data_IF_768305007007
#
_entry.id   IF_768305007007
#
_cell.length_a   1.000
_cell.length_b   1.000
_cell.length_c   1.000
_cell.angle_alpha   90.00
_cell.angle_beta   90.00
_cell.angle_gamma   90.00
#
_symmetry.space_group_name_H-M   'P 1'
#
loop_
_entity.id
_entity.type
_entity.pdbx_description
1 polymer ?
#
# COMPACT_ATOMS: atom_id res chain seq x y z
N UNK A 1 -25.10 -12.68 1.23
CA UNK A 1 -24.98 -13.71 2.17
C UNK A 1 -25.91 -14.71 0.82
N UNK A 2 -24.94 -15.73 0.76
CA UNK A 2 -25.51 -16.52 -0.20
C UNK A 2 -25.90 -18.09 0.61
N UNK A 3 -27.29 -18.44 0.89
CA UNK A 3 -27.50 -19.53 1.36
C UNK A 3 -28.11 -20.69 0.56
N UNK A 4 -27.81 -21.64 0.20
CA UNK A 4 -28.00 -23.21 -0.49
C UNK A 4 -28.97 -23.71 0.81
N UNK A 5 -30.13 -24.05 -0.20
CA UNK A 5 -31.20 -24.40 0.31
C UNK A 5 -31.23 -25.88 -0.59
N UNK A 6 -31.34 -26.65 0.32
CA UNK A 6 -32.37 -28.03 -0.27
C UNK A 6 -33.41 -28.44 0.69
N UNK A 7 -34.52 -28.67 0.29
CA UNK A 7 -35.58 -29.05 0.86
C UNK A 7 -35.97 -27.68 2.12
N UNK A 8 -35.87 -26.86 2.12
CA UNK A 8 -36.60 -25.54 3.04
C UNK A 8 -35.43 -26.10 4.30
N UNK A 9 -34.04 -26.89 4.33
CA UNK A 9 -33.38 -27.02 5.88
C UNK A 9 -32.10 -26.04 4.84
N UNK A 10 -31.68 -24.86 5.94
CA UNK A 10 -30.76 -24.67 5.44
C UNK A 10 -28.98 -25.04 5.71
N UNK A 11 -28.68 -26.24 4.44
CA UNK A 11 -27.56 -26.87 4.81
C UNK A 11 -26.53 -26.63 5.21
N UNK A 12 -25.83 -25.17 4.56
CA UNK A 12 -24.25 -24.40 5.30
C UNK A 12 -25.01 -22.71 4.88
N UNK A 13 -24.53 -22.18 5.87
CA UNK A 13 -24.62 -20.33 5.73
C UNK A 13 -23.37 -20.41 6.17
N UNK A 14 -22.59 -19.38 5.08
CA UNK A 14 -21.27 -18.42 5.21
C UNK A 14 -21.24 -17.17 5.00
N UNK A 15 -21.43 -16.49 5.97
CA UNK A 15 -21.10 -14.76 5.57
C UNK A 15 -19.72 -14.22 5.00
N UNK A 16 -19.82 -14.35 4.16
CA UNK A 16 -19.03 -14.12 3.05
C UNK A 16 -18.96 -12.33 3.53
N UNK A 17 -17.68 -11.84 4.47
CA UNK A 17 -17.52 -10.41 3.98
C UNK A 17 -16.50 -9.72 3.12
N UNK A 18 -16.95 -9.57 2.06
CA UNK A 18 -15.59 -9.02 1.41
C UNK A 18 -15.22 -7.45 1.73
N UNK A 19 -14.07 -7.67 2.57
CA UNK A 19 -13.30 -6.36 3.08
C UNK A 19 -12.63 -6.29 1.81
N UNK A 20 -12.76 -5.66 0.33
CA UNK A 20 -11.78 -5.18 0.23
C UNK A 20 -10.49 -3.77 0.49
N UNK A 21 -11.33 -3.96 1.79
CA UNK A 21 -10.47 -2.51 2.68
C UNK A 21 -9.42 -3.50 3.46
N UNK A 22 -8.37 -3.04 2.99
CA UNK A 22 -6.97 -3.10 3.97
C UNK A 22 -7.26 -3.04 4.88
N UNK A 23 -8.29 -3.18 6.00
CA UNK A 23 -8.11 -3.09 7.43
C UNK A 23 -6.60 -2.92 8.54
N UNK A 24 -6.01 -1.94 8.01
CA UNK A 24 -5.03 -1.65 9.13
C UNK A 24 -5.12 -1.06 9.96
N UNK A 25 -4.69 -1.73 11.51
CA UNK A 25 -4.51 -0.73 12.89
C UNK A 25 -4.43 0.52 12.92
N UNK A 26 -3.62 0.39 11.85
CA UNK A 26 -2.52 1.97 11.26
C UNK A 26 -3.24 2.72 11.17
N UNK A 27 -3.84 4.26 11.66
CA UNK A 27 -4.54 4.91 10.60
C UNK A 27 -4.11 5.91 9.51
N UNK A 28 -2.15 5.78 10.03
CA UNK A 28 -1.79 6.77 8.55
C UNK A 28 -1.89 5.53 7.27
N UNK A 29 -1.49 4.59 7.57
CA UNK A 29 -1.72 3.12 6.22
C UNK A 29 -2.97 3.37 5.52
N UNK A 30 -4.37 3.60 6.71
CA UNK A 30 -5.51 3.81 6.46
C UNK A 30 -5.84 4.88 5.24
N UNK A 31 -5.30 6.35 5.69
CA UNK A 31 -5.46 7.79 5.26
C UNK A 31 -4.52 7.73 3.86
N UNK A 32 -3.52 6.57 4.23
CA UNK A 32 -2.53 6.74 2.93
C UNK A 32 -3.57 5.58 1.54
N UNK A 33 -4.00 4.55 1.94
CA UNK A 33 -4.72 4.07 0.59
C UNK A 33 -6.37 4.69 0.38
N UNK A 34 -6.87 5.34 1.19
CA UNK A 34 -7.89 5.98 0.89
C UNK A 34 -7.37 7.47 -0.23
N UNK A 35 -6.19 8.05 0.39
CA UNK A 35 -5.79 8.81 -0.53
C UNK A 35 -5.78 8.39 -2.25
N UNK A 36 -4.88 6.98 -1.87
CA UNK A 36 -4.59 6.32 -3.39
C UNK A 36 -5.72 6.06 -4.17
N UNK A 37 -6.88 5.37 -3.49
CA UNK A 37 -7.84 4.96 -4.21
C UNK A 37 -8.81 6.30 -4.73
N UNK A 38 -8.53 7.35 -3.51
CA UNK A 38 -9.10 8.61 -4.42
C UNK A 38 -8.36 8.95 -5.81
N UNK A 39 -7.29 8.95 -5.67
CA UNK A 39 -6.22 9.06 -7.21
C UNK A 39 -6.53 8.18 -8.08
N UNK A 40 -6.85 7.53 -7.88
CA UNK A 40 -7.17 6.16 -8.99
C UNK A 40 -8.34 6.40 -9.67
N UNK A 41 -9.73 6.70 -9.15
CA UNK A 41 -11.02 7.19 -9.30
C UNK A 41 -10.61 8.53 -9.48
N UNK A 42 -10.15 9.29 -9.37
CA UNK A 42 -10.13 10.59 -10.15
C UNK A 42 -9.51 10.72 -11.40
N UNK A 43 -8.67 9.67 -12.39
CA UNK A 43 -8.23 9.23 -13.22
C UNK A 43 -9.67 9.27 -14.55
N UNK A 44 -11.13 9.42 -13.92
CA UNK A 44 -12.31 9.05 -14.59
C UNK A 44 -13.42 10.51 -14.55
N UNK A 45 -12.79 11.14 -13.40
CA UNK A 45 -13.34 12.71 -13.27
C UNK A 45 -12.60 13.83 -13.33
N UNK A 46 -10.95 13.63 -14.07
CA UNK A 46 -10.65 15.34 -14.29
C UNK A 46 -10.15 15.68 -12.79
N UNK A 47 -10.79 16.17 -11.63
CA UNK A 47 -10.61 16.42 -10.65
C UNK A 47 -8.94 15.89 -9.90
N UNK A 48 -7.81 16.52 -9.99
CA UNK A 48 -6.52 16.46 -9.29
C UNK A 48 -6.95 16.82 -7.88
N UNK A 49 -6.14 15.89 -6.88
CA UNK A 49 -6.12 16.67 -5.36
C UNK A 49 -5.69 17.16 -4.86
N UNK A 50 -5.57 18.13 -4.78
CA UNK A 50 -4.28 19.01 -4.52
C UNK A 50 -2.91 18.84 -4.22
N UNK A 51 -1.71 19.19 -4.43
CA UNK A 51 -0.59 18.64 -4.25
C UNK A 51 -0.10 18.76 -2.89
N UNK A 52 -0.33 19.71 -2.09
CA UNK A 52 -0.77 20.06 -0.74
C UNK A 52 -1.34 18.94 0.20
N UNK A 53 -2.33 17.82 -0.26
CA UNK A 53 -2.83 17.20 0.56
C UNK A 53 -1.97 15.85 0.11
N UNK A 54 -1.65 15.27 -0.94
CA UNK A 54 -0.64 14.28 -0.90
C UNK A 54 0.75 14.38 -0.28
N UNK A 55 1.30 15.70 -0.41
CA UNK A 55 2.89 15.85 0.14
C UNK A 55 2.01 15.50 2.37
N UNK A 56 0.93 15.77 2.74
CA UNK A 56 0.97 15.68 4.03
C UNK A 56 0.43 14.40 4.09
N UNK A 57 0.13 13.45 3.27
CA UNK A 57 -0.30 12.26 4.05
C UNK A 57 0.69 11.48 3.33
N UNK A 58 1.71 11.71 2.56
CA UNK A 58 3.21 10.85 2.20
C UNK A 58 3.92 11.29 3.83
N UNK A 59 3.63 12.41 4.33
CA UNK A 59 4.99 13.00 5.77
C UNK A 59 4.38 11.74 6.66
N UNK A 60 3.16 12.17 6.65
CA UNK A 60 2.30 11.30 7.80
C UNK A 60 2.62 9.77 7.79
N UNK A 61 2.71 9.53 6.27
CA UNK A 61 2.89 8.08 6.41
C UNK A 61 4.32 7.72 6.90
N UNK A 62 5.14 7.98 7.18
CA UNK A 62 6.59 7.73 7.80
C UNK A 62 5.84 7.47 9.36
N UNK A 63 5.28 7.53 9.89
CA UNK A 63 4.72 7.04 11.09
C UNK A 63 3.96 5.90 10.92
N UNK A 64 3.62 5.44 9.83
CA UNK A 64 3.23 3.94 9.96
C UNK A 64 4.04 2.66 10.86
N UNK A 65 3.19 2.15 11.37
CA UNK A 65 3.65 1.13 12.65
C UNK A 65 4.55 -0.22 11.90
N UNK A 66 5.86 -0.45 12.05
CA UNK A 66 6.55 -1.44 11.14
C UNK A 66 5.96 -2.84 10.97
N UNK A 67 4.88 -3.35 12.44
CA UNK A 67 4.53 -4.59 12.20
C UNK A 67 3.23 -3.82 11.06
N UNK A 68 2.29 -3.31 10.74
CA UNK A 68 1.52 -2.46 9.89
C UNK A 68 2.17 -2.99 8.60
N UNK A 69 3.71 -2.10 8.74
CA UNK A 69 4.68 -2.43 7.06
C UNK A 69 4.39 -3.46 6.96
N UNK A 70 4.93 -4.43 7.52
CA UNK A 70 5.19 -6.03 7.42
C UNK A 70 4.08 -6.87 6.92
N UNK A 71 3.02 -6.42 7.57
CA UNK A 71 1.91 -7.21 7.28
C UNK A 71 0.94 -6.94 5.69
N UNK A 72 1.64 -5.52 5.62
CA UNK A 72 1.00 -5.04 4.27
C UNK A 72 1.63 -4.83 3.46
N UNK A 73 3.31 -4.94 3.32
CA UNK A 73 4.03 -4.74 2.44
C UNK A 73 3.82 -4.75 1.15
N UNK A 74 3.28 -5.90 0.68
CA UNK A 74 2.11 -5.93 -0.71
C UNK A 74 1.94 -4.87 -1.15
N UNK A 75 0.78 -4.65 -0.29
CA UNK A 75 -0.03 -3.29 -1.08
C UNK A 75 0.16 -2.10 -1.04
N UNK A 76 1.31 -2.05 0.12
CA UNK A 76 1.92 -0.25 0.61
C UNK A 76 2.85 -0.42 -0.81
N UNK A 77 3.55 -1.27 -1.05
CA UNK A 77 4.69 -1.10 -2.70
C UNK A 77 3.37 -0.68 -3.64
N UNK A 78 2.96 -1.57 -3.93
CA UNK A 78 1.91 -1.40 -5.34
C UNK A 78 1.37 -0.12 -5.19
N UNK A 79 0.55 0.17 -4.03
CA UNK A 79 0.44 2.11 -4.14
C UNK A 79 0.94 2.59 -4.04
N UNK A 80 1.97 3.08 -3.66
CA UNK A 80 3.06 3.73 -3.66
C UNK A 80 3.61 3.92 -5.12
N UNK A 81 4.06 2.42 -5.87
CA UNK A 81 4.12 2.74 -7.38
C UNK A 81 3.55 3.24 -8.18
N UNK A 82 2.40 2.68 -8.05
CA UNK A 82 1.07 3.70 -8.81
C UNK A 82 0.86 5.00 -8.43
N UNK A 83 1.42 5.23 -7.25
CA UNK A 83 0.99 6.91 -6.80
C UNK A 83 2.59 7.17 -7.79
N UNK A 84 3.08 6.82 -7.79
CA UNK A 84 4.83 7.11 -8.64
C UNK A 84 4.39 7.37 -9.64
N UNK A 85 3.96 6.11 -10.34
CA UNK A 85 3.67 6.19 -11.68
C UNK A 85 2.62 7.17 -12.60
N UNK A 86 1.75 7.78 -11.85
CA UNK A 86 0.84 8.74 -12.28
C UNK A 86 1.04 10.34 -11.89
N UNK A 87 2.00 10.44 -10.70
CA UNK A 87 3.25 11.43 -10.60
C UNK A 87 3.30 12.34 -11.60
N UNK A 88 3.12 13.43 -11.56
CA UNK A 88 3.91 14.38 -12.96
C UNK A 88 4.76 15.84 -12.21
N UNK A 89 4.57 15.36 -10.98
CA UNK A 89 5.23 16.49 -9.64
C UNK A 89 6.37 15.55 -8.91
N UNK A 90 7.57 16.44 -9.68
CA UNK A 90 9.00 15.74 -9.25
C UNK A 90 8.90 15.96 -7.51
N UNK A 91 8.45 17.08 -6.91
CA UNK A 91 7.97 16.68 -5.45
C UNK A 91 7.46 16.12 -4.85
N UNK A 92 6.63 15.63 -5.24
CA UNK A 92 5.50 14.79 -4.83
C UNK A 92 6.26 12.86 -4.91
N UNK A 93 6.96 13.07 -6.52
CA UNK A 93 8.10 11.91 -6.73
C UNK A 93 8.67 11.83 -5.90
N UNK A 94 9.67 12.95 -5.44
CA UNK A 94 10.39 12.53 -4.16
C UNK A 94 10.57 12.36 -2.93
N UNK A 95 9.46 12.47 -2.62
CA UNK A 95 8.74 12.73 -1.35
C UNK A 95 8.43 10.49 -1.18
N UNK A 96 7.73 10.23 -2.11
CA UNK A 96 7.23 8.91 -1.96
C UNK A 96 8.78 7.96 -2.23
N UNK A 97 9.63 8.44 -3.07
CA UNK A 97 10.96 7.67 -2.65
C UNK A 97 11.72 7.92 -1.80
N UNK A 98 11.64 8.68 -0.82
CA UNK A 98 11.97 9.28 0.21
C UNK A 98 11.07 7.88 1.03
N UNK A 99 9.95 7.80 1.16
CA UNK A 99 9.27 7.22 1.73
C UNK A 99 9.04 5.46 1.33
N UNK A 100 9.48 5.10 -0.07
CA UNK A 100 10.27 3.50 -0.01
C UNK A 100 11.06 3.42 0.52
N UNK A 101 12.25 4.05 0.42
CA UNK A 101 13.92 3.85 1.22
C UNK A 101 13.58 4.15 2.35
N UNK A 102 12.87 5.07 3.41
CA UNK A 102 12.27 5.12 4.77
C UNK A 102 12.10 3.13 5.31
N UNK A 103 10.51 2.67 4.38
CA UNK A 103 10.39 1.67 4.71
C UNK A 103 11.16 0.48 4.99
N UNK A 104 12.05 0.54 3.55
CA UNK A 104 13.28 -0.78 3.97
C UNK A 104 13.90 -1.00 4.57
N UNK A 105 14.59 0.64 5.29
CA UNK A 105 15.32 0.58 5.87
C UNK A 105 15.12 -0.15 7.25
N UNK A 106 13.69 0.65 7.34
CA UNK A 106 12.45 0.32 8.97
C UNK A 106 12.83 -1.24 8.65
N UNK A 107 12.80 -1.99 7.66
CA UNK A 107 12.53 -3.25 8.03
C UNK A 107 14.08 -4.15 8.29
N UNK A 108 14.92 -3.58 7.39
CA UNK A 108 16.17 -3.62 7.67
C UNK A 108 16.71 -3.69 9.07
N UNK A 109 16.50 -2.58 9.60
CA UNK A 109 16.91 -2.84 10.40
C UNK A 109 16.14 -3.42 11.74
N UNK A 110 14.83 -3.93 11.87
CA UNK A 110 14.33 -4.85 11.98
C UNK A 110 14.85 -6.32 12.27
N UNK A 111 15.97 -6.56 11.55
CA UNK A 111 16.38 -7.66 11.40
C UNK A 111 15.31 -9.07 10.49
N UNK A 112 14.23 -8.43 9.60
CA UNK A 112 13.52 -9.22 9.19
C UNK A 112 13.58 -9.22 7.68
N UNK A 113 15.44 -8.91 7.39
CA UNK A 113 15.54 -9.12 6.04
C UNK A 113 15.26 -10.22 5.05
N UNK A 114 14.74 -11.45 6.10
CA UNK A 114 14.38 -12.63 4.90
C UNK A 114 12.97 -12.45 4.45
N UNK A 115 12.26 -12.11 5.04
CA UNK A 115 10.57 -11.46 4.26
C UNK A 115 11.16 -10.36 3.61
N UNK A 116 11.64 -9.33 3.39
CA UNK A 116 12.08 -8.54 2.44
C UNK A 116 12.14 -9.36 1.33
N UNK A 117 13.57 -10.43 1.54
CA UNK A 117 14.11 -10.81 0.35
C UNK A 117 13.47 -11.90 -0.24
N UNK A 118 12.09 -12.21 0.67
CA UNK A 118 11.10 -13.17 -0.32
C UNK A 118 10.00 -12.63 -1.30
N UNK A 119 9.90 -11.06 -0.23
CA UNK A 119 8.93 -9.95 -1.46
C UNK A 119 9.69 -9.77 -2.60
N UNK A 120 10.97 -9.43 -2.37
CA UNK A 120 11.78 -8.93 -3.34
C UNK A 120 12.06 -10.04 -4.85
N UNK A 121 11.83 -11.19 -4.28
CA UNK A 121 11.84 -12.82 -5.18
C UNK A 121 11.18 -12.65 -5.76
N UNK A 122 9.82 -12.17 -5.01
CA UNK A 122 8.57 -12.68 -5.94
C UNK A 122 8.03 -11.50 -6.82
N UNK A 123 8.27 -10.34 -6.47
CA UNK A 123 7.87 -9.01 -6.93
C UNK A 123 8.96 -8.55 -7.71
N UNK A 124 9.29 -8.78 -9.43
CA UNK A 124 10.24 -8.99 -9.81
C UNK A 124 10.65 -7.29 -9.56
N UNK A 125 9.83 -6.25 -9.68
CA UNK A 125 9.54 -4.82 -9.91
C UNK A 125 10.76 -4.33 -8.49
N UNK A 126 10.66 -4.83 -7.63
CA UNK A 126 11.34 -4.52 -6.72
C UNK A 126 12.98 -5.04 -6.29
N UNK A 127 13.34 -6.17 -7.31
CA UNK A 127 14.56 -6.12 -7.49
C UNK A 127 15.48 -5.34 -7.73
N UNK A 128 14.85 -4.29 -9.12
CA UNK A 128 15.31 -2.67 -9.56
C UNK A 128 15.45 -1.96 -8.90
N UNK A 129 14.38 -1.46 -8.30
CA UNK A 129 14.24 -0.49 -6.84
C UNK A 129 15.07 -0.84 -6.11
N UNK A 130 15.43 -2.37 -5.23
CA UNK A 130 16.25 -2.43 -4.39
C UNK A 130 17.97 -2.24 -4.99
N UNK A 131 18.03 -2.11 -5.93
CA UNK A 131 19.03 -2.16 -6.67
C UNK A 131 19.49 -0.83 -6.89
N UNK A 132 18.59 0.07 -7.14
CA UNK A 132 18.47 1.06 -7.51
C UNK A 132 18.89 2.11 -5.96
N UNK A 133 18.03 1.46 -5.18
CA UNK A 133 18.23 2.22 -3.70
C UNK A 133 19.28 1.90 -2.79
N UNK A 134 19.99 0.75 -3.55
CA UNK A 134 20.93 0.16 -2.37
C UNK A 134 22.31 0.60 -3.57
N UNK A 135 22.46 1.47 -4.42
CA UNK A 135 23.51 2.22 -5.25
C UNK A 135 23.06 3.97 -5.14
N UNK A 136 22.01 4.10 -4.66
CA UNK A 136 22.19 5.37 -4.55
C UNK A 136 22.65 5.73 -2.39
#
# INVERSE_FOLDING_TARGET
EVCWIDGQKPLFSFKCHLLSSVYSSDNHMQNLFAHAERLEHSKITTIIPPETETCKILKASHAIDLISVINFLPTLFNQLFNLLAFTSCTNIASNIIRLLVHIVDSIQESGRCDTLNIYIKVCGILLYLYYFISCC
#
